data_IF_429770611778
#
_entry.id   IF_429770611778
#
_cell.length_a   1.000
_cell.length_b   1.000
_cell.length_c   1.000
_cell.angle_alpha   90.00
_cell.angle_beta   90.00
_cell.angle_gamma   90.00
#
_symmetry.space_group_name_H-M   'P 1'
#
loop_
_entity.id
_entity.type
_entity.pdbx_description
1 polymer ?
#
# COMPACT_ATOMS: atom_id res chain seq x y z
N UNK A 1 6.23 -3.43 -0.74
CA UNK A 1 5.92 -3.34 -2.17
C UNK A 1 7.00 -3.73 -3.13
N UNK A 2 7.53 -2.29 -3.34
CA UNK A 2 8.33 -1.86 -4.22
C UNK A 2 7.50 -1.57 -5.68
N UNK A 3 6.77 -1.82 -5.96
CA UNK A 3 5.75 -1.56 -7.78
C UNK A 3 4.69 -0.69 -7.54
N UNK A 4 4.87 0.02 -9.19
CA UNK A 4 3.46 1.07 -8.58
C UNK A 4 1.92 0.62 -8.46
N UNK A 5 1.48 1.23 -7.82
CA UNK A 5 -0.32 0.18 -7.37
C UNK A 5 -1.05 0.70 -8.70
N UNK A 6 -1.49 -0.34 -8.71
CA UNK A 6 -2.89 -0.76 -9.85
C UNK A 6 -3.94 -0.52 -9.37
N UNK A 7 -5.19 -0.23 -10.16
CA UNK A 7 -6.69 0.07 -10.06
C UNK A 7 -7.21 -1.00 -8.89
N UNK A 8 -6.75 -2.30 -9.41
CA UNK A 8 -7.38 -3.26 -8.77
C UNK A 8 -6.71 -3.10 -7.31
N UNK A 9 -5.31 -2.91 -7.29
CA UNK A 9 -5.04 -2.56 -5.37
C UNK A 9 -5.89 -1.69 -4.31
N UNK A 10 -6.68 -0.99 -5.09
CA UNK A 10 -7.61 0.14 -4.21
C UNK A 10 -8.70 -0.36 -4.28
N UNK A 11 -9.51 -0.86 -5.82
CA UNK A 11 -10.69 -1.72 -5.62
C UNK A 11 -10.87 -2.89 -4.54
N UNK A 12 -9.71 -3.76 -3.93
CA UNK A 12 -9.85 -4.81 -3.12
C UNK A 12 -9.86 -4.03 -2.04
N UNK A 13 -9.11 -2.84 -1.64
CA UNK A 13 -8.94 -2.13 -0.32
C UNK A 13 -10.42 -1.75 -0.19
N UNK A 14 -11.17 -1.18 -0.97
CA UNK A 14 -12.51 -0.70 -0.78
C UNK A 14 -13.55 -1.79 -0.59
N UNK A 15 -13.42 -2.84 -1.39
CA UNK A 15 -14.21 -3.58 -1.42
C UNK A 15 -14.56 -4.39 0.12
N UNK A 16 -12.74 -4.47 0.21
CA UNK A 16 -12.87 -4.82 2.05
C UNK A 16 -13.40 -4.04 2.64
N UNK A 17 -13.34 -2.72 2.97
CA UNK A 17 -14.33 -1.67 3.54
C UNK A 17 -15.18 -1.64 3.48
N UNK A 18 -15.97 -2.27 2.32
CA UNK A 18 -17.80 -2.16 2.08
C UNK A 18 -18.23 -3.44 2.36
N UNK A 19 -17.00 -4.48 2.77
CA UNK A 19 -17.76 -6.11 3.20
C UNK A 19 -18.03 -6.02 4.65
N UNK A 20 -18.55 -7.10 5.19
CA UNK A 20 -19.17 -7.26 6.69
C UNK A 20 -17.99 -7.53 7.37
N UNK A 21 -16.74 -8.20 6.99
CA UNK A 21 -15.53 -8.42 7.75
C UNK A 21 -14.98 -6.99 8.14
N UNK A 22 -15.25 -5.75 7.67
CA UNK A 22 -15.32 -4.38 7.73
C UNK A 22 -16.07 -3.79 9.22
N UNK A 23 -17.11 -4.45 9.64
CA UNK A 23 -18.18 -4.09 10.20
C UNK A 23 -17.89 -3.41 11.22
N UNK A 24 -16.57 -3.16 11.80
CA UNK A 24 -16.29 -2.79 13.35
C UNK A 24 -14.99 -1.38 12.58
N UNK A 25 -14.76 -1.53 11.95
CA UNK A 25 -13.51 -0.05 11.30
C UNK A 25 -14.41 0.46 11.19
N UNK A 26 -14.04 1.93 11.38
CA UNK A 26 -14.58 3.16 11.38
C UNK A 26 -13.96 4.10 11.99
N UNK A 27 -13.97 5.53 11.36
CA UNK A 27 -13.35 6.29 12.00
C UNK A 27 -11.86 6.74 11.84
N UNK A 28 -11.41 5.82 10.98
CA UNK A 28 -9.76 5.46 10.33
C UNK A 28 -9.31 6.15 9.13
N UNK A 29 -8.78 6.08 8.83
CA UNK A 29 -7.74 6.19 7.47
C UNK A 29 -7.16 4.54 6.96
N UNK A 30 -7.24 3.93 5.99
CA UNK A 30 -6.14 2.92 5.70
C UNK A 30 -5.69 2.97 4.35
N UNK A 31 -3.80 3.21 4.78
CA UNK A 31 -3.45 3.66 3.69
C UNK A 31 -2.82 3.06 3.03
N UNK A 32 -3.10 2.62 1.37
CA UNK A 32 -2.86 1.66 0.42
C UNK A 32 -1.92 2.61 -1.08
N UNK A 33 -0.24 2.16 -0.60
CA UNK A 33 0.46 2.71 -1.14
C UNK A 33 1.85 2.00 -1.41
N UNK A 34 1.66 0.54 -0.76
CA UNK A 34 2.61 -0.50 -1.17
C UNK A 34 3.47 -0.46 0.06
N UNK A 35 3.61 0.90 1.12
CA UNK A 35 4.33 0.54 1.79
C UNK A 35 5.37 1.88 1.96
N UNK A 36 5.00 2.89 1.15
CA UNK A 36 5.67 3.76 1.02
C UNK A 36 5.35 5.08 1.73
N UNK A 37 4.70 4.94 2.91
CA UNK A 37 4.55 5.90 3.77
C UNK A 37 4.84 5.13 5.37
N UNK A 38 4.59 3.84 5.39
CA UNK A 38 5.36 3.06 6.11
C UNK A 38 6.56 3.18 6.94
N UNK A 39 7.62 3.00 5.50
CA UNK A 39 9.24 3.15 5.81
C UNK A 39 9.57 4.47 4.54
N UNK A 40 10.41 4.63 5.04
CA UNK A 40 11.10 6.05 3.73
C UNK A 40 11.65 5.04 2.12
N UNK A 41 10.43 4.45 1.93
CA UNK A 41 10.80 3.61 0.26
C UNK A 41 11.64 4.52 -0.45
N UNK A 42 11.33 5.83 -0.46
CA UNK A 42 11.90 6.36 -1.46
C UNK A 42 13.36 6.66 -0.92
N UNK A 43 14.00 7.35 0.45
CA UNK A 43 15.74 6.85 0.62
C UNK A 43 15.59 5.59 0.33
N UNK A 44 15.19 4.40 0.77
CA UNK A 44 15.90 3.16 0.99
C UNK A 44 16.38 2.85 -0.62
N UNK A 45 15.44 3.35 -1.62
CA UNK A 45 15.52 3.22 -2.81
C UNK A 45 16.94 3.80 -3.82
N UNK A 46 16.78 5.28 -3.22
CA UNK A 46 18.10 5.91 -3.26
C UNK A 46 19.08 5.50 -2.68
N UNK A 47 19.01 5.26 -1.62
CA UNK A 47 20.34 4.49 -0.75
C UNK A 47 21.20 3.45 -1.44
N UNK A 48 20.10 2.73 -1.85
CA UNK A 48 20.25 1.18 -2.78
C UNK A 48 19.75 0.88 -3.70
N UNK A 49 20.43 1.76 -4.91
CA UNK A 49 20.07 2.13 -6.26
C UNK A 49 20.26 0.46 -7.29
N UNK A 50 21.42 -0.44 -6.78
CA UNK A 50 21.08 -1.54 -7.53
C UNK A 50 20.43 -2.80 -6.95
N UNK A 51 19.60 -2.61 -6.70
CA UNK A 51 18.33 -3.41 -5.82
C UNK A 51 17.32 -4.08 -6.53
N UNK A 52 17.31 -3.43 -7.89
CA UNK A 52 16.45 -3.43 -8.94
C UNK A 52 16.37 -4.12 -9.99
N UNK A 53 16.97 -5.49 -9.73
CA UNK A 53 16.40 -6.25 -10.67
C UNK A 53 17.01 -7.97 -9.35
N UNK A 54 16.44 -8.91 -10.11
CA UNK A 54 15.47 -9.48 -9.31
C UNK A 54 16.52 -10.66 -7.80
#
# INVERSE_FOLDING_TARGET
LGRVGEPEDIAAAVAFLASRDAAWITGTTLVVDGGLTAVNTGFHAAVHPDRGAP
#
